data_IF_559923307743
#
_entry.id   IF_559923307743
#
_cell.length_a   1.000
_cell.length_b   1.000
_cell.length_c   1.000
_cell.angle_alpha   90.00
_cell.angle_beta   90.00
_cell.angle_gamma   90.00
#
_symmetry.space_group_name_H-M   'P 1'
#
loop_
_entity.id
_entity.type
_entity.pdbx_description
1 polymer ?
#
# COMPACT_ATOMS: atom_id res chain seq x y z
N UNK A 1 -2.98 5.54 12.17
CA UNK A 1 -4.19 4.67 11.35
C UNK A 1 -5.32 4.39 12.08
N UNK A 2 -6.13 5.54 12.79
CA UNK A 2 -7.34 5.68 13.17
C UNK A 2 -8.67 4.87 12.25
N UNK A 3 -9.58 3.67 13.55
CA UNK A 3 -10.37 3.15 12.56
C UNK A 3 -10.37 2.18 11.99
N UNK A 4 -8.99 1.65 11.70
CA UNK A 4 -9.04 0.38 10.87
C UNK A 4 -9.14 -0.59 11.54
N UNK A 5 -9.73 -1.99 11.36
CA UNK A 5 -9.83 -3.19 12.49
C UNK A 5 -8.88 -4.21 11.44
N UNK A 6 -8.03 -4.75 12.37
CA UNK A 6 -6.77 -5.98 12.08
C UNK A 6 -7.32 -7.20 12.62
N UNK A 7 -7.72 -8.09 12.46
CA UNK A 7 -8.40 -9.18 12.65
C UNK A 7 -7.02 -9.95 13.09
N UNK A 8 -6.90 -11.48 13.95
CA UNK A 8 -5.93 -11.70 14.25
C UNK A 8 -4.95 -12.36 13.54
N UNK A 9 -3.26 -12.36 14.25
CA UNK A 9 -2.55 -13.10 13.26
C UNK A 9 -2.48 -12.37 11.59
N UNK A 10 -2.67 -10.84 11.82
CA UNK A 10 -1.86 -10.28 10.51
C UNK A 10 -0.85 -9.53 11.04
N UNK A 11 0.17 -10.04 10.28
CA UNK A 11 1.18 -9.65 9.66
C UNK A 11 1.55 -8.24 9.11
N UNK A 12 2.26 -7.02 8.88
CA UNK A 12 2.07 -5.87 7.93
C UNK A 12 3.56 -5.82 8.04
N UNK A 13 3.93 -5.48 7.02
CA UNK A 13 5.63 -4.94 6.40
C UNK A 13 5.78 -3.38 7.08
N UNK A 14 7.35 -3.45 6.57
CA UNK A 14 7.73 -2.06 7.30
C UNK A 14 7.37 -0.93 5.66
N UNK A 15 7.31 0.50 6.30
CA UNK A 15 6.32 1.56 5.85
C UNK A 15 5.16 1.17 4.89
N UNK A 16 3.89 0.27 5.78
CA UNK A 16 2.87 0.12 4.70
C UNK A 16 2.02 1.10 5.83
N UNK A 17 0.93 1.26 4.91
CA UNK A 17 0.09 2.42 5.29
C UNK A 17 -1.61 1.75 5.28
N UNK A 18 -2.35 1.80 6.11
CA UNK A 18 -3.65 1.21 6.15
C UNK A 18 -4.66 2.13 6.28
N UNK A 19 -5.27 2.65 5.53
CA UNK A 19 -6.80 3.40 5.63
C UNK A 19 -7.34 3.35 6.77
N UNK A 20 -7.93 4.66 6.68
CA UNK A 20 -8.97 4.40 7.78
C UNK A 20 -10.18 3.20 7.63
N UNK A 21 -10.77 2.91 8.51
CA UNK A 21 -11.96 1.85 8.45
C UNK A 21 -11.89 0.55 7.72
N UNK A 22 -10.39 0.42 7.16
CA UNK A 22 -9.87 -0.04 6.39
C UNK A 22 -9.98 -1.84 7.89
N UNK A 23 -10.20 -2.92 6.92
CA UNK A 23 -10.32 -4.05 7.48
C UNK A 23 -9.44 -5.38 6.90
N UNK A 24 -9.07 -5.87 7.62
CA UNK A 24 -7.79 -6.82 7.31
C UNK A 24 -7.97 -8.28 7.85
N UNK A 25 -8.65 -9.04 7.43
CA UNK A 25 -8.78 -10.91 7.39
C UNK A 25 -7.81 -11.54 8.09
N UNK A 26 -8.50 -12.31 9.11
CA UNK A 26 -7.18 -13.15 10.20
C UNK A 26 -6.28 -13.63 9.09
N UNK A 27 -4.87 -14.02 9.46
CA UNK A 27 -3.81 -14.52 9.21
C UNK A 27 -3.12 -13.96 7.59
N UNK A 28 -3.75 -12.83 7.70
CA UNK A 28 -3.03 -12.15 5.98
C UNK A 28 -1.94 -11.26 6.55
N UNK A 29 -0.66 -11.89 5.55
CA UNK A 29 0.40 -10.97 5.78
C UNK A 29 0.39 -9.93 4.28
N UNK A 30 0.13 -8.50 4.93
CA UNK A 30 0.98 -7.80 4.33
C UNK A 30 1.95 -7.22 4.08
N UNK A 31 2.45 -7.11 2.82
CA UNK A 31 4.43 -6.60 2.52
C UNK A 31 4.73 -5.73 2.71
N UNK A 32 5.86 -5.10 2.63
CA UNK A 32 6.17 -3.85 3.03
C UNK A 32 5.78 -2.84 1.76
N UNK A 33 5.43 -1.29 2.18
CA UNK A 33 5.51 -0.69 0.89
C UNK A 33 4.07 -0.37 0.40
N UNK A 34 2.85 -1.06 1.55
CA UNK A 34 2.14 -1.50 0.75
C UNK A 34 0.79 -0.21 0.83
N UNK A 35 -0.03 0.41 0.65
CA UNK A 35 -0.90 1.26 0.58
C UNK A 35 -2.17 0.42 0.61
N UNK A 36 -3.06 -0.04 1.96
CA UNK A 36 -4.02 -0.38 1.72
C UNK A 36 -5.29 1.07 1.67
N UNK A 37 -6.00 1.11 1.10
CA UNK A 37 -7.20 2.17 1.12
C UNK A 37 -8.31 2.12 1.78
N UNK A 38 -8.86 3.20 1.92
CA UNK A 38 -9.71 3.68 3.45
C UNK A 38 -10.75 2.75 2.79
N UNK A 39 -11.33 2.27 4.00
CA UNK A 39 -12.49 1.02 3.59
C UNK A 39 -12.31 0.24 2.92
N UNK A 40 -11.25 -0.38 2.57
CA UNK A 40 -10.82 -1.53 1.42
C UNK A 40 -10.85 -2.47 3.14
N UNK A 41 -11.37 -4.05 2.04
CA UNK A 41 -11.26 -5.23 2.90
C UNK A 41 -10.70 -6.00 2.46
N UNK A 42 -9.30 -6.37 2.90
CA UNK A 42 -8.37 -7.70 2.70
C UNK A 42 -8.52 -8.88 2.84
N UNK A 43 -8.56 -9.43 1.87
CA UNK A 43 -9.21 -11.00 2.17
C UNK A 43 -8.25 -12.20 1.71
N UNK A 44 -6.71 -11.58 1.03
CA UNK A 44 -5.73 -12.08 0.64
C UNK A 44 -4.51 -11.64 0.87
N UNK A 45 -3.39 -12.36 1.26
CA UNK A 45 -2.06 -11.82 1.47
C UNK A 45 -1.85 -10.55 -0.03
N UNK A 46 -1.03 -9.33 0.51
CA UNK A 46 -0.79 -8.17 -0.24
C UNK A 46 0.99 -8.67 -0.70
N UNK A 47 1.17 -8.53 -1.71
CA UNK A 47 2.50 -8.62 -2.23
C UNK A 47 3.30 -7.05 -1.85
N UNK A 48 4.54 -6.97 -1.49
CA UNK A 48 5.05 -5.89 -1.44
C UNK A 48 5.60 -4.80 -2.49
N UNK A 49 4.91 -3.29 -2.21
CA UNK A 49 4.96 -2.28 -2.83
C UNK A 49 4.04 -1.95 -4.14
N UNK A 50 3.07 -2.22 -3.28
CA UNK A 50 1.43 -2.62 -3.81
C UNK A 50 0.25 -1.45 -3.33
N UNK A 51 -0.55 -1.24 -4.27
CA UNK A 51 -2.05 -0.22 -3.68
C UNK A 51 -3.38 -1.28 -4.14
N UNK A 52 -4.15 -1.13 -2.74
CA UNK A 52 -4.68 -1.85 -3.49
C UNK A 52 -5.82 -1.41 -2.28
N UNK A 53 -6.66 -1.65 -3.06
CA UNK A 53 -8.51 -0.72 -2.51
C UNK A 53 -9.79 -1.50 -2.67
N UNK A 54 -10.71 -1.40 -2.42
CA UNK A 54 -12.06 -1.71 -2.25
C UNK A 54 -12.03 -2.64 -1.39
N UNK A 55 -14.01 -3.29 -1.84
CA UNK A 55 -14.32 -4.41 -0.80
C UNK A 55 -14.65 -5.57 -1.96
N UNK A 56 -13.81 -7.13 -2.10
CA UNK A 56 -12.55 -6.86 -1.65
C UNK A 56 -11.84 -6.16 -2.18
N UNK A 57 -10.47 -5.84 -1.67
CA UNK A 57 -9.69 -5.02 -1.82
C UNK A 57 -9.07 -6.20 -3.15
N UNK A 58 -8.36 -4.78 -4.10
CA UNK A 58 -8.10 -5.63 -5.64
C UNK A 58 -6.55 -4.68 -5.67
N UNK A 59 -5.82 -5.28 -6.23
CA UNK A 59 -4.92 -4.43 -7.20
C UNK A 59 -5.04 -3.16 -7.35
N UNK A 60 -4.78 -1.98 -7.29
CA UNK A 60 -4.95 -0.62 -7.75
C UNK A 60 -3.79 -0.48 -9.11
N UNK A 61 -2.80 -0.42 -8.17
CA UNK A 61 -1.20 -0.18 -9.03
C UNK A 61 0.05 -0.09 -7.88
N UNK A 62 1.36 -0.52 -8.75
CA UNK A 62 2.31 -0.60 -7.64
C UNK A 62 2.54 0.40 -7.26
N UNK A 63 3.36 0.44 -5.77
CA UNK A 63 3.67 1.90 -4.95
C UNK A 63 5.28 1.68 -5.09
N UNK A 64 6.00 2.89 -5.88
CA UNK A 64 7.20 3.20 -4.97
C UNK A 64 7.77 2.58 -4.25
N UNK A 65 9.10 2.68 -3.92
CA UNK A 65 9.63 2.50 -2.58
C UNK A 65 9.84 4.02 -2.58
N UNK A 66 9.26 5.08 -1.45
CA UNK A 66 9.62 6.14 -0.90
C UNK A 66 10.58 7.01 -1.41
N UNK A 67 12.13 6.05 -1.07
CA UNK A 67 13.33 7.09 -1.43
C UNK A 67 13.93 6.04 -2.80
N UNK A 68 13.68 5.71 -4.26
CA UNK A 68 14.29 5.79 -5.21
C UNK A 68 14.65 6.66 -5.85
N UNK A 69 16.08 7.04 -5.42
CA UNK A 69 17.04 8.08 -6.27
C UNK A 69 16.80 7.76 -7.69
N UNK A 70 17.23 6.79 -8.13
CA UNK A 70 16.97 6.88 -9.38
C UNK A 70 15.24 7.61 -10.10
N UNK A 71 14.49 7.22 -9.66
CA UNK A 71 13.44 7.31 -9.72
C UNK A 71 13.03 8.89 -9.45
N UNK A 72 13.05 9.31 -9.05
CA UNK A 72 13.52 10.95 -8.42
C UNK A 72 13.96 11.64 -9.10
N UNK A 73 15.10 10.99 -9.42
CA UNK A 73 15.61 11.93 -10.59
C UNK A 73 15.26 12.01 -12.01
N UNK A 74 14.68 11.08 -12.35
CA UNK A 74 14.09 10.91 -13.85
C UNK A 74 12.70 11.98 -13.66
N UNK A 75 12.03 11.60 -12.45
CA UNK A 75 10.91 12.84 -12.83
C UNK A 75 11.09 14.03 -12.62
N UNK A 76 12.67 14.68 -12.21
CA UNK A 76 12.88 16.21 -12.07
C UNK A 76 13.21 16.25 -13.42
N UNK A 77 14.24 15.10 -13.98
CA UNK A 77 14.75 15.48 -15.07
C UNK A 77 13.40 15.93 -16.16
N UNK A 78 12.30 14.77 -16.30
CA UNK A 78 11.61 14.67 -17.19
C UNK A 78 10.71 16.33 -17.14
N UNK A 79 10.28 16.84 -15.23
CA UNK A 79 9.74 17.82 -15.20
C UNK A 79 10.88 19.39 -16.34
N UNK A 80 12.64 19.09 -15.99
CA UNK A 80 13.10 20.07 -16.71
C UNK A 80 12.73 20.27 -18.01
N UNK A 81 12.80 19.28 -18.76
CA UNK A 81 12.35 19.19 -20.25
C UNK A 81 11.73 20.09 -20.54
N UNK A 82 10.42 19.50 -19.70
CA UNK A 82 8.84 20.36 -20.37
C UNK A 82 9.02 21.93 -20.03
N UNK A 83 10.02 22.32 -19.43
CA UNK A 83 10.06 23.97 -19.82
C UNK A 83 10.79 24.59 -20.47
#
# INVERSE_FOLDING_TARGET
MGGCYLAGRVKIGNFSSIGATATILPDIKIGENVIVGAGAVVTKNVKSNTVVVGNPAKFLRNNFPKFNSKIFGKILNEKKQKN
#
